data_IF_634858762064
#
_entry.id   IF_634858762064
#
_cell.length_a   1.000
_cell.length_b   1.000
_cell.length_c   1.000
_cell.angle_alpha   90.00
_cell.angle_beta   90.00
_cell.angle_gamma   90.00
#
_symmetry.space_group_name_H-M   'P 1'
#
loop_
_entity.id
_entity.type
_entity.pdbx_description
1 polymer ?
#
# COMPACT_ATOMS: atom_id res chain seq x y z
N UNK A 1 5.01 -0.96 16.98
CA UNK A 1 4.86 -2.07 17.05
C UNK A 1 5.56 -2.64 16.23
N UNK A 2 7.03 -3.81 15.88
CA UNK A 2 6.86 -4.68 14.54
C UNK A 2 6.01 -5.41 14.19
N UNK A 3 5.90 -4.90 13.02
CA UNK A 3 4.88 -6.13 12.29
C UNK A 3 5.48 -7.42 12.80
N UNK A 4 4.51 -8.63 12.69
CA UNK A 4 5.32 -9.86 12.71
C UNK A 4 5.21 -10.25 11.73
N UNK A 5 6.28 -11.16 11.43
CA UNK A 5 6.98 -11.96 10.41
C UNK A 5 5.58 -12.64 9.91
N UNK A 6 5.59 -13.49 8.49
CA UNK A 6 4.59 -13.80 8.12
C UNK A 6 4.21 -15.49 8.73
N UNK A 7 5.59 -16.23 8.73
CA UNK A 7 5.70 -17.44 9.66
C UNK A 7 5.19 -17.30 11.08
N UNK A 8 4.94 -16.13 11.33
CA UNK A 8 4.64 -16.04 13.09
C UNK A 8 3.14 -15.74 12.87
N UNK A 9 2.91 -14.87 12.03
CA UNK A 9 1.34 -14.97 11.52
C UNK A 9 0.52 -16.22 11.69
N UNK A 10 1.37 -17.10 10.66
CA UNK A 10 0.80 -18.29 10.25
C UNK A 10 0.76 -19.17 10.98
N UNK A 11 1.77 -19.69 11.79
CA UNK A 11 2.46 -20.10 13.14
C UNK A 11 1.36 -20.59 14.20
N UNK A 12 1.07 -19.00 14.78
CA UNK A 12 0.64 -19.49 16.33
C UNK A 12 -1.09 -19.29 16.47
N UNK A 13 -1.89 -19.06 14.98
CA UNK A 13 -3.00 -18.17 15.45
C UNK A 13 -4.14 -18.19 14.51
N UNK A 14 -3.74 -18.84 13.43
CA UNK A 14 -4.47 -19.02 12.01
C UNK A 14 -4.20 -20.11 11.72
N UNK A 15 -5.63 -20.92 11.69
CA UNK A 15 -5.64 -22.56 10.59
C UNK A 15 -5.52 -21.61 9.69
N UNK A 16 -5.24 -21.85 8.25
CA UNK A 16 -5.82 -21.80 6.59
C UNK A 16 -7.08 -21.95 5.91
N UNK A 17 -7.92 -22.30 6.94
CA UNK A 17 -9.27 -22.10 6.75
C UNK A 17 -9.86 -21.09 7.36
N UNK A 18 -9.39 -20.13 8.07
CA UNK A 18 -9.67 -19.36 8.69
C UNK A 18 -9.03 -17.67 8.03
N UNK A 19 -8.39 -17.85 6.90
CA UNK A 19 -7.74 -16.80 6.86
C UNK A 19 -8.68 -15.69 5.41
N UNK A 20 -8.65 -14.91 5.41
CA UNK A 20 -9.36 -13.89 4.84
C UNK A 20 -8.50 -12.64 3.89
N UNK A 21 -8.77 -12.50 2.70
CA UNK A 21 -8.16 -11.69 1.88
C UNK A 21 -8.75 -9.97 1.92
N UNK A 22 -7.77 -9.35 2.07
CA UNK A 22 -8.45 -7.61 1.48
C UNK A 22 -7.26 -7.52 0.74
N UNK A 23 -7.75 -6.83 -0.51
CA UNK A 23 -6.88 -6.00 -1.51
C UNK A 23 -7.68 -4.24 -1.64
N UNK A 24 -7.18 -3.18 -0.40
CA UNK A 24 -7.32 -2.20 -0.66
C UNK A 24 -6.44 -1.30 -2.18
N UNK A 25 -7.43 -0.93 -2.80
CA UNK A 25 -7.69 -0.37 -3.66
C UNK A 25 -8.17 0.94 -4.33
N UNK A 26 -7.71 1.99 -4.60
CA UNK A 26 -8.41 3.13 -4.88
C UNK A 26 -8.97 2.67 -6.56
N UNK A 27 -9.88 2.35 -6.90
CA UNK A 27 -10.95 2.05 -8.03
C UNK A 27 -11.45 3.52 -9.07
N UNK A 28 -10.81 3.51 -10.63
CA UNK A 28 -11.47 4.67 -10.49
C UNK A 28 -12.26 4.41 -11.96
N UNK A 29 -13.03 5.00 -12.58
CA UNK A 29 -14.43 4.64 -13.62
C UNK A 29 -14.00 4.02 -14.60
N UNK A 30 -11.95 4.40 -15.66
CA UNK A 30 -11.25 3.76 -16.08
C UNK A 30 -10.07 2.63 -15.82
N UNK A 31 -9.95 2.36 -14.29
CA UNK A 31 -9.15 1.37 -13.48
C UNK A 31 -9.53 -0.09 -13.99
N UNK A 32 -8.63 -0.92 -14.54
CA UNK A 32 -9.10 -2.05 -14.92
C UNK A 32 -9.33 -3.08 -13.74
N UNK A 33 -8.02 -2.27 -12.44
CA UNK A 33 -8.18 -3.35 -11.49
C UNK A 33 -7.31 -4.69 -11.80
N UNK A 34 -6.59 -4.93 -12.54
CA UNK A 34 -6.39 -6.19 -13.25
C UNK A 34 -5.99 -7.10 -11.81
N UNK A 35 -4.40 -6.17 -11.40
CA UNK A 35 -3.82 -7.09 -10.71
C UNK A 35 -4.94 -7.82 -8.76
N UNK A 36 -5.44 -6.63 -8.49
CA UNK A 36 -6.93 -6.94 -7.95
C UNK A 36 -7.13 -7.94 -7.99
N UNK A 37 -8.03 -7.76 -9.47
CA UNK A 37 -8.85 -9.30 -10.16
C UNK A 37 -7.96 -10.57 -10.18
N UNK A 38 -6.94 -10.42 -10.66
CA UNK A 38 -6.04 -11.82 -10.61
C UNK A 38 -5.94 -12.41 -9.23
N UNK A 39 -5.42 -11.39 -8.05
CA UNK A 39 -5.68 -11.88 -6.35
C UNK A 39 -6.79 -12.85 -6.21
N UNK A 40 -8.26 -12.28 -6.15
CA UNK A 40 -9.51 -12.71 -6.22
C UNK A 40 -9.46 -13.74 -6.93
N UNK A 41 -9.22 -13.87 -8.28
CA UNK A 41 -9.22 -15.25 -8.80
C UNK A 41 -8.79 -16.13 -8.46
N UNK A 42 -7.18 -15.73 -8.35
CA UNK A 42 -6.11 -17.11 -7.44
C UNK A 42 -6.88 -17.20 -5.86
N UNK A 43 -7.59 -16.38 -5.27
CA UNK A 43 -8.20 -17.19 -3.84
C UNK A 43 -9.36 -17.63 -4.22
N UNK A 44 -10.60 -17.40 -5.32
CA UNK A 44 -11.39 -18.36 -5.97
C UNK A 44 -11.18 -19.86 -6.02
N UNK A 45 -10.02 -20.08 -6.85
CA UNK A 45 -9.54 -21.30 -6.88
C UNK A 45 -9.31 -22.14 -5.78
N UNK A 46 -8.69 -21.33 -4.53
CA UNK A 46 -8.09 -21.96 -3.28
C UNK A 46 -9.00 -22.40 -2.24
N UNK A 47 -10.32 -21.57 -2.63
CA UNK A 47 -11.50 -21.16 -1.50
C UNK A 47 -11.13 -20.79 -0.51
N UNK A 48 -10.65 -19.39 -0.38
CA UNK A 48 -10.13 -18.23 0.28
C UNK A 48 -10.69 -17.32 -0.45
N UNK A 49 -11.95 -16.73 1.56
CA UNK A 49 -12.50 -15.66 1.40
C UNK A 49 -11.72 -14.54 1.05
N UNK A 50 -12.20 -13.76 -0.36
CA UNK A 50 -11.19 -12.16 -0.72
C UNK A 50 -12.17 -10.91 -1.39
N UNK A 51 -11.90 -10.34 -0.92
CA UNK A 51 -12.71 -8.80 -0.63
C UNK A 51 -11.67 -7.43 -1.55
N UNK A 52 -12.32 -7.65 -2.56
CA UNK A 52 -11.21 -5.62 -3.05
C UNK A 52 -12.18 -4.74 -2.50
N UNK A 53 -11.74 -4.14 -1.95
CA UNK A 53 -12.11 -2.76 -1.35
C UNK A 53 -11.93 -1.72 -2.03
N UNK A 54 -12.77 -0.90 -2.42
CA UNK A 54 -12.33 0.50 -3.55
C UNK A 54 -12.36 1.25 -1.83
N UNK A 55 -11.13 1.84 -2.13
CA UNK A 55 -10.54 2.76 -0.74
C UNK A 55 -11.50 4.32 -0.85
N UNK A 56 -11.96 4.61 -2.22
CA UNK A 56 -13.08 5.64 -2.05
C UNK A 56 -14.15 5.49 -2.10
N UNK A 57 -14.96 4.28 -1.27
CA UNK A 57 -15.98 3.90 -1.08
C UNK A 57 -16.71 2.81 -0.23
N UNK A 58 -15.25 3.22 0.66
CA UNK A 58 -15.19 2.25 1.87
C UNK A 58 -15.21 3.04 3.10
N UNK A 59 -15.95 2.61 4.28
CA UNK A 59 -15.59 2.96 5.66
C UNK A 59 -16.19 2.02 6.66
N UNK A 60 -15.17 2.50 7.84
CA UNK A 60 -15.44 1.87 8.88
C UNK A 60 -16.09 2.29 10.02
N UNK A 61 -16.80 1.35 10.49
CA UNK A 61 -17.70 1.67 11.82
C UNK A 61 -16.92 1.74 13.55
N UNK A 62 -16.66 2.85 13.58
CA UNK A 62 -16.08 3.12 14.92
C UNK A 62 -16.09 1.86 15.87
N UNK A 63 -17.58 1.73 15.98
CA UNK A 63 -18.21 0.93 17.29
C UNK A 63 -17.49 -0.94 17.04
N UNK A 64 -17.03 -0.82 15.78
CA UNK A 64 -17.00 -2.42 15.15
C UNK A 64 -15.66 -2.78 15.19
N UNK A 65 -14.46 -1.28 15.59
CA UNK A 65 -13.00 -1.69 14.92
C UNK A 65 -12.17 -2.60 15.58
N UNK A 66 -12.78 -3.15 16.87
CA UNK A 66 -12.74 -4.16 17.26
C UNK A 66 -13.11 -5.75 16.99
N UNK A 67 -13.79 -5.72 16.27
CA UNK A 67 -14.56 -6.46 15.43
C UNK A 67 -14.09 -6.64 14.02
N UNK A 68 -13.40 -5.65 13.30
CA UNK A 68 -13.30 -4.92 12.08
C UNK A 68 -14.32 -5.59 11.53
N UNK A 69 -15.57 -4.90 11.37
CA UNK A 69 -16.32 -4.25 10.87
C UNK A 69 -16.13 -3.40 9.22
N UNK A 70 -16.50 -3.48 8.19
CA UNK A 70 -16.12 -2.50 7.15
C UNK A 70 -17.19 -2.48 6.15
N UNK A 71 -17.85 -1.50 6.00
CA UNK A 71 -18.89 -1.58 4.94
C UNK A 71 -17.70 -0.89 3.78
N UNK A 72 -18.77 -1.97 2.72
CA UNK A 72 -17.84 -1.68 1.46
C UNK A 72 -18.59 -1.50 0.00
N UNK A 73 -18.91 -0.25 -0.42
CA UNK A 73 -19.58 -0.35 -1.53
C UNK A 73 -19.29 -1.33 -2.48
N UNK A 74 -20.03 -2.22 -2.90
CA UNK A 74 -19.41 -3.32 -4.22
C UNK A 74 -19.52 -2.42 -5.45
N UNK A 75 -18.32 -3.20 -6.05
CA UNK A 75 -18.23 -2.88 -7.50
C UNK A 75 -19.54 -2.97 -8.31
N UNK A 76 -20.30 -3.70 -8.25
CA UNK A 76 -21.86 -3.52 -9.05
C UNK A 76 -22.59 -3.00 -8.19
N UNK A 77 -22.30 -2.06 -7.72
CA UNK A 77 -23.19 -0.24 -7.09
C UNK A 77 -23.96 -0.87 -5.78
N UNK A 78 -24.06 -2.03 -5.12
CA UNK A 78 -24.74 -2.51 -3.48
C UNK A 78 -23.80 -2.27 -2.62
N UNK A 79 -24.22 -1.21 -1.46
CA UNK A 79 -23.64 -0.88 -0.46
C UNK A 79 -23.20 -3.01 0.57
N UNK A 80 -22.21 -3.18 0.53
CA UNK A 80 -21.81 -4.93 1.23
C UNK A 80 -21.21 -4.77 2.48
N UNK A 81 -21.79 -4.76 3.60
CA UNK A 81 -21.36 -5.06 5.09
C UNK A 81 -20.58 -6.19 4.79
N UNK A 82 -19.31 -6.46 5.06
CA UNK A 82 -17.92 -7.42 5.53
C UNK A 82 -17.80 -6.98 6.56
N UNK A 83 -17.53 -8.75 6.99
CA UNK A 83 -17.17 -8.46 8.61
C UNK A 83 -15.49 -9.17 8.29
N UNK A 84 -14.38 -8.63 8.75
CA UNK A 84 -13.40 -8.85 8.98
C UNK A 84 -13.05 -9.27 9.99
N UNK A 85 -12.34 -10.49 10.50
CA UNK A 85 -11.52 -10.43 11.18
C UNK A 85 -9.86 -10.05 11.34
N UNK A 86 -9.50 -9.10 11.65
CA UNK A 86 -8.24 -8.50 11.18
C UNK A 86 -7.16 -8.77 11.54
N UNK A 87 -6.98 -9.96 13.10
CA UNK A 87 -6.05 -10.78 12.78
C UNK A 87 -6.17 -12.12 12.32
N UNK A 88 -6.83 -12.15 11.33
CA UNK A 88 -6.69 -13.24 10.46
C UNK A 88 -6.61 -12.56 8.97
N UNK A 89 -6.76 -11.89 9.03
CA UNK A 89 -6.50 -10.81 7.65
C UNK A 89 -5.47 -10.68 6.81
N UNK A 90 -5.13 -11.15 5.62
CA UNK A 90 -3.87 -10.84 4.74
C UNK A 90 -4.15 -9.52 4.40
N UNK A 91 -3.56 -8.41 4.47
CA UNK A 91 -3.93 -7.45 3.41
C UNK A 91 -3.23 -7.01 2.37
N UNK A 92 -3.50 -6.70 1.01
CA UNK A 92 -2.59 -6.49 -0.12
C UNK A 92 -3.37 -5.13 -0.16
N UNK A 93 -2.04 -4.26 -0.29
CA UNK A 93 -2.05 -2.88 -0.55
C UNK A 93 -2.02 -2.59 -2.20
N UNK A 94 -2.84 -1.79 -2.76
CA UNK A 94 -2.61 -1.90 -4.61
C UNK A 94 -2.80 0.26 -4.50
N UNK A 95 -2.56 -0.04 -6.00
CA UNK A 95 -2.37 1.29 -6.42
C UNK A 95 -3.86 2.44 -6.10
N UNK A 96 -2.98 3.64 -6.25
CA UNK A 96 -3.81 4.78 -5.75
C UNK A 96 -4.11 4.75 -4.29
N UNK A 97 -3.85 3.68 -3.20
CA UNK A 97 -4.38 3.80 -1.94
C UNK A 97 -3.89 5.06 -1.06
N UNK A 98 -2.58 5.30 -1.14
CA UNK A 98 -1.52 6.78 -0.73
C UNK A 98 -2.52 8.06 -1.37
N UNK A 99 -3.24 8.21 -2.10
CA UNK A 99 -3.52 9.36 -2.91
C UNK A 99 -4.74 10.07 -2.22
N UNK A 100 -5.56 9.81 -1.06
CA UNK A 100 -6.06 10.79 0.09
C UNK A 100 -5.87 10.09 1.02
N UNK A 101 -6.37 10.88 2.01
CA UNK A 101 -6.55 10.41 3.14
C UNK A 101 -7.20 9.49 3.68
N UNK A 102 -8.48 9.04 3.20
CA UNK A 102 -9.14 8.01 3.03
C UNK A 102 -8.53 6.94 3.27
N UNK A 103 -7.95 6.87 1.92
CA UNK A 103 -7.08 5.57 1.65
C UNK A 103 -6.11 4.97 3.09
N UNK A 104 -5.40 6.02 3.56
CA UNK A 104 -4.30 6.10 4.53
C UNK A 104 -4.81 5.63 5.93
N UNK A 105 -5.68 6.21 5.94
CA UNK A 105 -6.64 6.11 7.13
C UNK A 105 -6.85 4.26 7.68
N UNK A 106 -7.61 3.88 6.42
CA UNK A 106 -8.07 1.97 5.78
C UNK A 106 -6.70 1.55 6.19
N UNK A 107 -5.75 2.04 5.64
CA UNK A 107 -3.92 1.33 5.75
C UNK A 107 -3.76 1.12 7.49
N UNK A 108 -4.06 2.50 7.95
CA UNK A 108 -3.99 2.32 9.43
C UNK A 108 -4.67 1.51 10.35
N UNK A 109 -5.98 1.52 10.02
CA UNK A 109 -7.48 0.59 10.75
C UNK A 109 -6.60 -1.10 10.07
N UNK A 110 -6.32 -0.95 9.27
CA UNK A 110 -6.27 -2.60 9.19
C UNK A 110 -4.79 -2.87 9.91
N UNK A 111 -3.85 -2.03 9.74
CA UNK A 111 -2.57 -2.49 10.34
C UNK A 111 -2.54 -2.71 11.66
N UNK A 112 -2.88 -1.67 12.39
CA UNK A 112 -3.28 -1.48 13.70
C UNK A 112 -4.57 -2.19 14.67
N UNK A 113 -5.12 -2.76 13.80
CA UNK A 113 -5.55 -4.21 14.21
C UNK A 113 -5.23 -5.50 14.07
N UNK A 114 -4.17 -5.45 13.55
CA UNK A 114 -3.52 -7.06 13.45
C UNK A 114 -3.13 -7.59 11.76
N UNK A 115 -3.96 -6.53 11.23
CA UNK A 115 -3.72 -7.43 9.89
C UNK A 115 -2.76 -7.68 9.60
N UNK A 116 -1.99 -8.78 8.52
CA UNK A 116 -0.73 -8.99 7.88
C UNK A 116 -0.58 -8.48 6.58
N UNK A 117 0.27 -6.81 6.68
CA UNK A 117 -0.03 -5.92 5.48
C UNK A 117 1.31 -6.67 4.53
N UNK A 118 0.83 -6.43 3.33
CA UNK A 118 1.60 -6.23 2.20
C UNK A 118 1.27 -5.22 0.91
N UNK A 119 1.78 -4.16 1.40
CA UNK A 119 2.77 -3.56 1.78
C UNK A 119 2.43 -2.66 3.52
N UNK A 120 3.04 -2.96 4.05
CA UNK A 120 2.83 -2.01 5.50
C UNK A 120 2.78 -0.16 4.79
N UNK A 121 1.99 0.40 5.81
CA UNK A 121 1.70 2.10 5.41
C UNK A 121 3.42 2.59 5.21
N UNK A 122 3.93 2.84 6.33
CA UNK A 122 5.32 2.89 6.08
C UNK A 122 6.14 2.59 4.91
N UNK A 123 6.48 1.41 4.77
CA UNK A 123 6.91 0.60 3.73
C UNK A 123 6.45 1.86 1.89
N UNK A 124 4.79 2.13 2.04
CA UNK A 124 4.15 2.29 1.07
C UNK A 124 4.90 3.39 1.35
N UNK A 125 4.57 4.32 1.90
CA UNK A 125 4.61 5.93 2.28
C UNK A 125 6.65 6.10 1.76
N UNK A 126 7.30 5.24 2.16
CA UNK A 126 8.99 5.50 1.67
C UNK A 126 8.73 5.10 0.48
N UNK A 127 8.65 4.05 -0.01
CA UNK A 127 8.84 3.61 -1.78
C UNK A 127 7.75 4.97 -2.47
N UNK A 128 6.68 5.32 -2.28
CA UNK A 128 6.41 6.84 -2.84
C UNK A 128 6.94 7.49 -2.98
N UNK A 129 7.99 8.07 -1.91
CA UNK A 129 8.82 9.21 -1.92
C UNK A 129 10.13 8.59 -2.51
N UNK A 130 10.64 9.13 -4.07
CA UNK A 130 12.11 8.72 -4.15
C UNK A 130 13.11 8.87 -3.97
N UNK A 131 12.87 10.43 -2.78
CA UNK A 131 14.09 11.10 -1.71
C UNK A 131 14.04 9.52 -0.80
N UNK A 132 13.02 9.35 -0.45
CA UNK A 132 12.64 8.54 0.71
C UNK A 132 13.44 7.21 0.96
N UNK A 133 13.07 6.74 -0.46
CA UNK A 133 13.54 5.33 -0.81
C UNK A 133 15.16 5.46 -1.10
N UNK A 134 15.51 6.26 -1.68
CA UNK A 134 17.18 6.77 -1.98
C UNK A 134 17.53 6.94 -0.46
N UNK A 135 17.27 7.55 0.36
CA UNK A 135 17.78 7.07 1.71
C UNK A 135 17.94 6.19 2.39
N UNK A 136 16.45 5.14 2.24
CA UNK A 136 16.69 3.67 2.57
C UNK A 136 17.50 2.92 2.12
N UNK A 137 18.02 2.95 0.65
CA UNK A 137 18.84 2.17 0.14
C UNK A 137 20.46 2.88 0.60
N UNK A 138 20.76 3.77 0.70
CA UNK A 138 21.92 4.48 1.42
C UNK A 138 22.45 4.05 2.36
N UNK A 139 21.74 4.09 3.80
CA UNK A 139 21.05 3.43 5.11
C UNK A 139 21.63 1.87 4.64
N UNK A 140 21.25 1.12 4.08
CA UNK A 140 21.59 -0.28 3.77
C UNK A 140 22.49 -0.98 3.27
N UNK A 141 23.27 0.58 2.73
CA UNK A 141 24.63 0.40 2.04
C UNK A 141 24.20 -0.25 0.36
N UNK A 142 22.98 0.01 -0.04
CA UNK A 142 22.75 -0.43 -1.41
C UNK A 142 22.92 0.56 -1.94
N UNK A 143 23.98 0.21 -3.68
CA UNK A 143 24.29 1.32 -4.58
C UNK A 143 23.17 1.76 -5.45
N UNK A 144 23.34 2.86 -5.00
CA UNK A 144 22.40 3.67 -6.30
C UNK A 144 23.43 4.86 -6.83
N UNK A 145 22.94 5.41 -7.80
CA UNK A 145 23.23 6.74 -8.26
C UNK A 145 23.35 7.77 -7.35
N UNK A 146 24.38 8.22 -7.58
CA UNK A 146 24.27 9.74 -7.04
C UNK A 146 23.01 10.67 -7.26
N UNK A 147 22.58 11.06 -6.26
CA UNK A 147 21.28 12.05 -6.43
C UNK A 147 21.50 12.95 -5.22
N UNK A 148 20.59 14.35 -6.20
CA UNK A 148 20.33 15.31 -5.00
C UNK A 148 18.75 15.71 -5.07
N UNK A 149 18.44 15.94 -3.73
CA UNK A 149 16.96 16.69 -3.35
C UNK A 149 17.50 18.49 -4.03
N UNK A 150 16.52 18.50 -4.85
CA UNK A 150 16.23 20.52 -5.18
C UNK A 150 14.93 20.65 -4.83
N UNK A 151 14.61 21.91 -4.51
CA UNK A 151 13.35 22.51 -3.99
C UNK A 151 12.89 23.56 -5.12
N UNK A 152 13.82 24.01 -6.05
CA UNK A 152 13.57 25.18 -6.68
C UNK A 152 14.87 25.20 -7.95
N UNK A 153 14.62 25.85 -8.96
CA UNK A 153 15.48 26.34 -10.37
C UNK A 153 16.98 26.66 -9.62
N UNK A 154 16.78 27.50 -8.72
CA UNK A 154 18.18 28.12 -8.46
C UNK A 154 19.39 26.71 -7.96
N UNK A 155 18.80 25.75 -7.40
CA UNK A 155 19.36 25.06 -6.83
C UNK A 155 19.95 23.42 -7.84
N UNK A 156 19.26 23.89 -8.66
CA UNK A 156 19.62 22.76 -9.77
C UNK A 156 21.14 22.76 -10.39
N UNK A 157 21.68 24.16 -10.90
CA UNK A 157 22.94 24.17 -10.98
C UNK A 157 24.05 23.62 -9.96
N UNK A 158 23.54 24.15 -8.87
CA UNK A 158 24.66 23.85 -7.55
C UNK A 158 25.01 22.15 -7.25
N UNK A 159 23.56 21.68 -7.32
CA UNK A 159 23.42 20.04 -7.56
C UNK A 159 24.06 19.25 -8.29
N UNK A 160 23.86 19.70 -9.37
CA UNK A 160 24.73 19.47 -10.65
C UNK A 160 25.96 19.15 -10.64
N UNK A 161 26.67 20.54 -9.88
CA UNK A 161 28.05 20.68 -9.92
C UNK A 161 28.55 19.34 -9.01
N UNK A 162 27.52 19.62 -7.79
CA UNK A 162 27.97 18.32 -6.43
C UNK A 162 27.91 17.02 -6.75
N UNK A 163 27.19 16.65 -7.93
CA UNK A 163 26.87 15.44 -8.76
C UNK A 163 28.25 14.80 -9.72
N UNK A 164 28.84 16.03 -9.54
CA UNK A 164 30.25 15.73 -10.48
C UNK A 164 30.18 17.03 -11.58
N UNK A 165 28.97 17.61 -12.11
CA UNK A 165 29.20 18.39 -13.21
C UNK A 165 29.15 17.54 -14.61
N UNK A 166 28.59 16.57 -14.79
CA UNK A 166 28.44 15.51 -16.05
C UNK A 166 27.08 15.18 -16.68
N UNK A 167 26.68 15.60 -17.48
CA UNK A 167 25.09 14.70 -18.32
C UNK A 167 25.67 13.52 -18.99
N UNK A 168 24.60 13.20 -19.44
CA UNK A 168 22.67 13.57 -18.63
C UNK A 168 23.19 13.05 -17.25
N UNK A 169 22.06 13.89 -16.89
CA UNK A 169 21.38 13.83 -15.63
C UNK A 169 19.88 13.69 -16.00
N UNK A 170 19.29 12.44 -14.83
CA UNK A 170 17.79 12.82 -14.93
C UNK A 170 16.71 13.12 -13.89
N UNK A 171 16.19 14.00 -14.03
CA UNK A 171 15.54 14.90 -12.83
C UNK A 171 14.07 14.10 -12.84
N UNK A 172 13.52 13.68 -11.89
CA UNK A 172 11.91 13.15 -11.57
C UNK A 172 11.60 13.86 -10.25
N UNK A 173 10.11 13.92 -10.56
CA UNK A 173 9.32 14.28 -9.21
C UNK A 173 9.29 13.31 -8.29
N UNK A 174 9.18 14.31 -6.86
CA UNK A 174 9.72 13.05 -5.23
C UNK A 174 8.56 11.98 -5.43
N UNK A 175 7.28 12.36 -5.49
CA UNK A 175 6.30 11.33 -6.12
C UNK A 175 6.24 11.17 -7.52
N UNK A 176 4.26 10.41 -7.33
CA UNK A 176 4.06 9.68 -8.65
C UNK A 176 4.60 8.98 -9.51
N UNK A 177 4.40 8.23 -10.55
CA UNK A 177 4.79 7.35 -11.35
C UNK A 177 4.54 7.25 -12.68
N UNK A 178 5.23 6.54 -13.32
CA UNK A 178 5.21 6.55 -15.11
C UNK A 178 5.87 7.75 -15.82
N UNK A 179 6.44 8.81 -14.74
CA UNK A 179 7.41 9.54 -15.32
C UNK A 179 6.53 11.02 -15.90
N UNK A 180 5.32 10.76 -15.60
CA UNK A 180 4.30 12.23 -15.96
C UNK A 180 4.49 13.31 -15.17
#
# INVERSE_FOLDING_TARGET
MKAPKFKEFISEKVQRSDIQIAVLTKLNADSKAVVSNMILKECKKRNIPCYIINTSEAWVSKNDLEKGTLLVSNIDGEDTEIEFDLSKTICFTRAGVLEDETGLALLSTFENAGAFMINTRNGMLTCDNKMSAYISFERDNIPTPRTALISNEKGLLHAHEKLGGKYPVIMKTLTGTQGI
#
